data_IF_166147286529
#
_entry.id   IF_166147286529
#
_cell.length_a   1.000
_cell.length_b   1.000
_cell.length_c   1.000
_cell.angle_alpha   90.00
_cell.angle_beta   90.00
_cell.angle_gamma   90.00
#
_symmetry.space_group_name_H-M   'P 1'
#
loop_
_entity.id
_entity.type
_entity.pdbx_description
1 polymer ?
#
# COMPACT_ATOMS: atom_id res chain seq x y z
N UNK A 1 -23.46 -2.65 -17.89
CA UNK A 1 -22.51 -3.15 -16.96
C UNK A 1 -21.36 -2.95 -16.31
N UNK A 2 -21.15 -1.55 -16.24
CA UNK A 2 -20.83 -0.94 -15.00
C UNK A 2 -21.19 -1.18 -13.77
N UNK A 3 -22.62 -1.29 -13.44
CA UNK A 3 -23.61 -1.24 -12.17
C UNK A 3 -23.15 -2.49 -11.43
N UNK A 4 -23.18 -2.37 -10.14
CA UNK A 4 -23.46 -3.66 -9.22
C UNK A 4 -24.62 -4.39 -9.09
N UNK A 5 -24.51 -5.57 -9.20
CA UNK A 5 -25.85 -6.42 -9.48
C UNK A 5 -26.54 -6.97 -8.31
N UNK A 6 -27.41 -7.35 -8.04
CA UNK A 6 -27.97 -8.10 -6.84
C UNK A 6 -26.97 -8.70 -6.00
N UNK A 7 -26.26 -9.66 -7.41
CA UNK A 7 -25.37 -10.86 -6.23
C UNK A 7 -24.24 -10.02 -5.92
N UNK A 8 -23.97 -9.49 -6.74
CA UNK A 8 -22.92 -8.34 -6.03
C UNK A 8 -22.83 -7.84 -4.87
N UNK A 9 -24.14 -7.24 -4.95
CA UNK A 9 -24.35 -6.85 -3.28
C UNK A 9 -24.20 -7.60 -2.53
N UNK A 10 -25.07 -8.78 -2.44
CA UNK A 10 -24.96 -10.06 -1.70
C UNK A 10 -23.64 -10.45 -1.19
N UNK A 11 -23.08 -11.07 -2.62
CA UNK A 11 -21.97 -11.45 -1.83
C UNK A 11 -20.51 -10.12 -1.39
N UNK A 12 -21.01 -8.78 -1.88
CA UNK A 12 -20.23 -8.11 -1.10
C UNK A 12 -20.83 -7.95 0.72
N UNK A 13 -21.82 -7.62 0.89
CA UNK A 13 -22.52 -8.49 2.35
C UNK A 13 -22.20 -9.49 3.22
N UNK A 14 -21.94 -10.57 2.04
CA UNK A 14 -21.01 -11.94 3.22
C UNK A 14 -20.45 -11.86 3.50
N UNK A 15 -19.01 -11.06 2.42
CA UNK A 15 -17.54 -11.71 2.45
C UNK A 15 -16.92 -10.17 1.30
N UNK A 16 -17.42 -8.95 2.79
CA UNK A 16 -16.60 -7.75 2.09
C UNK A 16 -15.02 -7.88 1.82
N UNK A 17 -14.16 -8.59 2.86
CA UNK A 17 -12.74 -8.29 2.09
C UNK A 17 -12.32 -9.27 0.89
N UNK A 18 -13.12 -10.08 0.44
CA UNK A 18 -12.68 -11.16 -0.90
C UNK A 18 -13.65 -10.54 -2.06
N UNK A 19 -14.60 -9.43 -1.74
CA UNK A 19 -15.34 -8.74 -2.35
C UNK A 19 -14.35 -7.58 -2.83
N UNK A 20 -13.49 -7.28 -1.90
CA UNK A 20 -12.41 -6.07 -1.79
C UNK A 20 -11.58 -6.60 -2.98
N UNK A 21 -10.82 -7.39 -2.60
CA UNK A 21 -9.94 -8.23 -3.04
C UNK A 21 -10.16 -8.65 -4.73
N UNK A 22 -11.03 -9.16 -4.90
CA UNK A 22 -11.78 -9.78 -6.29
C UNK A 22 -12.18 -8.43 -7.24
N UNK A 23 -12.27 -7.06 -6.53
CA UNK A 23 -12.62 -5.92 -7.26
C UNK A 23 -11.56 -5.72 -8.05
N UNK A 24 -10.22 -5.30 -7.29
CA UNK A 24 -9.06 -4.98 -6.96
C UNK A 24 -7.98 -5.71 -8.26
N UNK A 25 -8.14 -7.05 -8.24
CA UNK A 25 -7.17 -7.93 -8.78
C UNK A 25 -7.89 -7.70 -10.18
N UNK A 26 -9.26 -7.36 -10.84
CA UNK A 26 -9.54 -7.64 -11.78
C UNK A 26 -9.97 -8.90 -12.80
N UNK A 27 -9.85 -10.12 -12.03
CA UNK A 27 -8.97 -11.54 -12.12
C UNK A 27 -10.15 -12.36 -12.64
N UNK A 28 -11.12 -11.84 -12.81
CA UNK A 28 -12.87 -12.87 -13.54
C UNK A 28 -12.54 -12.39 -15.29
N UNK A 29 -11.54 -12.86 -16.24
CA UNK A 29 -11.57 -12.86 -17.30
C UNK A 29 -12.72 -12.66 -18.34
N UNK A 30 -13.67 -13.89 -17.19
CA UNK A 30 -15.06 -13.92 -17.66
C UNK A 30 -16.18 -12.94 -17.59
N UNK A 31 -15.74 -12.11 -16.25
CA UNK A 31 -16.53 -10.87 -15.53
C UNK A 31 -16.85 -9.68 -17.18
N UNK A 32 -17.68 -9.80 -16.89
CA UNK A 32 -18.63 -8.87 -18.21
C UNK A 32 -18.09 -6.94 -17.59
N UNK A 33 -18.14 -6.48 -16.14
CA UNK A 33 -17.74 -5.84 -15.12
C UNK A 33 -16.03 -5.09 -15.75
N UNK A 34 -14.89 -6.05 -15.33
CA UNK A 34 -13.88 -5.58 -15.47
C UNK A 34 -13.88 -5.72 -17.46
N UNK A 35 -14.43 -6.38 -18.31
CA UNK A 35 -14.29 -5.88 -19.77
C UNK A 35 -15.35 -4.58 -19.72
N UNK A 36 -16.43 -4.01 -19.32
CA UNK A 36 -17.17 -2.69 -19.21
C UNK A 36 -15.83 -1.85 -19.10
N UNK A 37 -14.90 -1.63 -18.15
CA UNK A 37 -14.05 -0.75 -17.30
C UNK A 37 -13.39 -0.71 -18.23
N UNK A 38 -12.36 -1.51 -19.11
CA UNK A 38 -11.10 -1.44 -19.68
C UNK A 38 -12.13 -0.52 -21.47
N UNK A 39 -13.29 -0.89 -21.68
CA UNK A 39 -14.10 -0.55 -22.92
C UNK A 39 -14.46 1.09 -21.97
N UNK A 40 -14.43 1.35 -21.21
CA UNK A 40 -14.92 3.12 -20.62
C UNK A 40 -13.46 3.50 -21.03
N UNK A 41 -12.66 3.12 -19.98
CA UNK A 41 -11.20 3.43 -20.40
C UNK A 41 -10.43 4.02 -21.52
N UNK A 42 -11.06 2.89 -22.42
CA UNK A 42 -10.50 3.36 -24.41
C UNK A 42 -11.25 3.97 -24.58
N UNK A 43 -12.77 3.69 -24.64
CA UNK A 43 -13.59 5.30 -25.17
C UNK A 43 -13.30 6.29 -24.62
N UNK A 44 -12.86 6.77 -23.55
CA UNK A 44 -12.71 8.23 -22.95
C UNK A 44 -11.13 8.78 -23.79
N UNK A 45 -10.23 7.51 -24.00
CA UNK A 45 -8.69 7.89 -24.45
C UNK A 45 -9.33 8.03 -25.87
N UNK A 46 -10.23 7.80 -26.79
CA UNK A 46 -10.19 7.61 -28.16
C UNK A 46 -10.69 8.52 -28.30
N UNK A 47 -12.28 9.39 -27.11
CA UNK A 47 -13.05 10.78 -28.13
C UNK A 47 -11.50 11.84 -27.60
N UNK A 48 -10.57 11.49 -27.11
CA UNK A 48 -9.53 12.52 -26.86
C UNK A 48 -8.54 12.93 -27.93
N UNK A 49 -8.20 12.07 -28.53
CA UNK A 49 -7.68 12.03 -29.85
C UNK A 49 -7.80 12.87 -30.94
N UNK A 50 -9.36 12.40 -31.28
CA UNK A 50 -10.14 13.10 -32.51
C UNK A 50 -10.69 14.36 -32.60
N UNK A 51 -9.94 14.94 -31.32
CA UNK A 51 -10.24 16.93 -31.07
C UNK A 51 -9.33 17.61 -32.04
N UNK A 52 -8.52 17.04 -32.87
CA UNK A 52 -7.30 17.98 -33.33
C UNK A 52 -8.36 19.18 -34.54
N UNK A 53 -8.89 19.82 -34.00
CA UNK A 53 -9.16 20.85 -35.43
C UNK A 53 -10.88 20.86 -35.93
N UNK A 54 -11.76 20.32 -35.10
CA UNK A 54 -13.49 20.60 -35.46
C UNK A 54 -13.71 21.27 -33.79
N UNK A 55 -14.09 21.83 -33.85
CA UNK A 55 -15.07 22.51 -32.44
C UNK A 55 -15.89 21.09 -32.31
N UNK A 56 -16.09 20.31 -31.40
CA UNK A 56 -16.76 18.93 -31.41
C UNK A 56 -18.58 19.26 -31.40
N UNK A 57 -18.96 18.71 -32.30
CA UNK A 57 -20.63 19.25 -32.15
C UNK A 57 -20.99 18.22 -31.23
N UNK A 58 -20.46 17.32 -31.10
CA UNK A 58 -21.07 16.15 -29.36
C UNK A 58 -19.67 16.30 -28.20
N UNK A 59 -19.62 16.34 -26.86
CA UNK A 59 -19.25 16.51 -26.28
C UNK A 59 -18.40 15.04 -25.88
N UNK A 60 -17.41 14.58 -25.76
CA UNK A 60 -16.28 14.02 -25.35
C UNK A 60 -16.86 13.18 -24.39
N UNK A 61 -16.77 11.34 -24.07
CA UNK A 61 -17.09 10.61 -23.56
C UNK A 61 -16.77 11.52 -21.90
N UNK A 62 -15.97 11.93 -21.49
CA UNK A 62 -15.45 12.48 -20.28
C UNK A 62 -16.17 13.23 -19.57
N UNK A 63 -16.00 14.25 -20.88
CA UNK A 63 -17.31 15.73 -20.27
C UNK A 63 -18.76 15.38 -20.40
N UNK A 64 -18.97 13.76 -21.09
CA UNK A 64 -20.38 13.73 -20.70
C UNK A 64 -20.68 12.90 -19.47
N UNK A 65 -19.48 12.55 -19.11
CA UNK A 65 -19.70 11.76 -17.49
C UNK A 65 -19.28 12.54 -16.76
N UNK A 66 -18.65 14.13 -16.81
CA UNK A 66 -18.44 15.05 -15.84
C UNK A 66 -20.20 15.83 -15.50
N UNK A 67 -20.41 15.91 -16.48
CA UNK A 67 -21.93 16.23 -16.77
C UNK A 67 -22.96 15.08 -15.87
N UNK A 68 -22.77 14.21 -15.81
CA UNK A 68 -23.58 13.23 -15.12
C UNK A 68 -23.63 13.34 -13.92
N UNK A 69 -21.94 13.43 -13.91
CA UNK A 69 -21.26 13.42 -12.27
C UNK A 69 -21.87 14.69 -11.64
N UNK A 70 -22.14 15.72 -11.97
CA UNK A 70 -22.74 17.04 -11.73
C UNK A 70 -24.02 17.04 -11.77
N UNK A 71 -25.12 16.27 -12.39
CA UNK A 71 -26.07 16.08 -12.44
C UNK A 71 -26.87 15.26 -11.37
N UNK A 72 -26.19 14.11 -10.99
CA UNK A 72 -26.44 12.95 -10.39
C UNK A 72 -26.71 13.99 -8.97
N UNK A 73 -26.09 15.11 -8.24
CA UNK A 73 -26.16 15.53 -7.14
C UNK A 73 -27.91 15.46 -6.57
N UNK A 74 -28.61 15.76 -7.76
CA UNK A 74 -30.33 16.02 -7.47
C UNK A 74 -30.73 14.72 -7.63
N UNK A 75 -30.56 13.31 -7.77
CA UNK A 75 -30.75 12.11 -7.79
C UNK A 75 -31.45 11.55 -6.59
N UNK A 76 -32.57 11.11 -6.43
CA UNK A 76 -33.15 10.94 -5.31
C UNK A 76 -32.29 9.37 -5.00
N UNK A 77 -32.30 9.29 -3.16
CA UNK A 77 -31.82 8.77 -2.26
C UNK A 77 -32.48 7.06 -2.38
N UNK A 78 -33.39 6.63 -3.75
CA UNK A 78 -33.51 5.43 -3.57
C UNK A 78 -32.58 4.60 -3.93
N UNK A 79 -32.67 3.39 -3.79
CA UNK A 79 -31.78 2.03 -4.53
C UNK A 79 -31.57 2.61 -5.84
N UNK A 80 -32.69 2.21 -6.68
CA UNK A 80 -31.60 2.60 -8.02
C UNK A 80 -31.69 4.24 -8.11
N UNK A 81 -31.71 4.65 -7.10
CA UNK A 81 -30.55 6.64 -7.59
C UNK A 81 -29.40 5.78 -6.89
N UNK A 82 -29.56 5.29 -6.14
CA UNK A 82 -28.04 5.32 -5.26
C UNK A 82 -27.37 4.25 -6.38
N UNK A 83 -27.40 3.46 -6.97
CA UNK A 83 -26.67 2.66 -7.69
C UNK A 83 -26.72 3.09 -9.04
N UNK A 84 -27.40 4.24 -9.80
CA UNK A 84 -27.19 5.10 -10.96
C UNK A 84 -26.13 5.90 -10.62
N UNK A 85 -25.75 6.28 -9.51
CA UNK A 85 -25.02 7.51 -8.69
C UNK A 85 -23.69 7.05 -8.72
N UNK A 86 -23.43 5.24 -8.11
CA UNK A 86 -22.04 4.43 -8.09
C UNK A 86 -21.70 4.31 -9.25
N UNK A 87 -22.42 4.16 -10.46
CA UNK A 87 -22.22 3.63 -11.42
C UNK A 87 -21.37 5.21 -12.14
N UNK A 88 -22.49 6.26 -12.31
CA UNK A 88 -21.24 7.61 -12.74
C UNK A 88 -20.18 7.79 -12.09
N UNK A 89 -20.61 7.95 -11.02
CA UNK A 89 -19.15 7.99 -9.94
C UNK A 89 -18.04 6.89 -10.19
N UNK A 90 -18.18 5.36 -11.06
CA UNK A 90 -17.39 4.98 -11.43
C UNK A 90 -16.71 5.38 -12.62
N UNK A 91 -17.13 5.79 -13.79
CA UNK A 91 -17.21 5.84 -14.95
C UNK A 91 -16.57 7.21 -15.34
N UNK A 92 -16.95 8.04 -13.94
CA UNK A 92 -16.40 9.78 -13.68
C UNK A 92 -14.66 9.15 -13.48
N UNK A 93 -14.44 8.64 -12.17
CA UNK A 93 -13.55 8.21 -12.02
C UNK A 93 -12.21 7.88 -12.83
N UNK A 94 -12.76 6.71 -13.85
CA UNK A 94 -12.14 5.85 -15.10
C UNK A 94 -11.46 7.19 -15.83
N UNK A 95 -12.48 8.20 -16.13
CA UNK A 95 -12.06 9.03 -17.58
C UNK A 95 -10.82 10.38 -16.43
N UNK A 96 -10.52 10.01 -15.06
CA UNK A 96 -9.61 10.92 -14.88
C UNK A 96 -8.52 11.83 -15.70
N UNK A 97 -7.48 10.98 -16.08
CA UNK A 97 -6.91 11.10 -17.60
C UNK A 97 -7.30 12.70 -18.29
N UNK A 98 -8.47 12.40 -18.37
CA UNK A 98 -8.95 12.73 -20.01
C UNK A 98 -9.86 14.24 -18.94
N UNK A 99 -10.20 14.16 -17.57
CA UNK A 99 -10.67 15.31 -17.48
C UNK A 99 -9.72 15.98 -17.31
N UNK A 100 -8.06 15.77 -16.28
CA UNK A 100 -7.31 16.42 -16.27
C UNK A 100 -6.25 16.41 -17.24
N UNK A 101 -6.45 16.90 -18.60
CA UNK A 101 -5.38 17.00 -19.68
C UNK A 101 -4.43 17.79 -19.55
N UNK A 102 -3.43 16.99 -18.82
CA UNK A 102 -1.90 17.25 -18.49
C UNK A 102 -1.39 18.73 -20.20
N UNK A 103 -2.17 18.23 -21.36
CA UNK A 103 -1.19 19.05 -22.25
C UNK A 103 -1.97 20.51 -22.45
N UNK A 104 -2.97 20.94 -21.92
CA UNK A 104 -3.56 22.35 -21.95
C UNK A 104 -2.37 22.79 -21.08
N UNK A 105 -1.69 23.50 -21.41
CA UNK A 105 -0.44 25.03 -20.85
C UNK A 105 -1.41 26.32 -21.13
N UNK A 106 -2.85 26.07 -21.05
CA UNK A 106 -3.50 27.14 -20.97
C UNK A 106 -3.50 27.79 -19.34
N UNK A 107 -2.69 28.74 -19.11
CA UNK A 107 -2.14 29.28 -18.31
C UNK A 107 -3.07 29.56 -17.42
N UNK A 108 -4.58 29.95 -17.65
CA UNK A 108 -5.92 30.21 -16.51
C UNK A 108 -6.41 29.50 -16.49
N UNK A 109 -6.60 28.58 -16.91
CA UNK A 109 -7.90 27.48 -16.46
C UNK A 109 -6.82 25.96 -15.75
N UNK A 110 -6.56 26.04 -14.66
CA UNK A 110 -6.17 25.04 -13.63
C UNK A 110 -6.37 24.20 -13.79
N UNK A 111 -6.66 23.11 -14.46
CA UNK A 111 -7.48 21.93 -14.42
C UNK A 111 -7.31 21.13 -12.99
N UNK A 112 -6.21 21.23 -12.08
CA UNK A 112 -6.51 20.73 -10.55
C UNK A 112 -7.58 21.37 -9.81
N UNK A 113 -8.27 22.46 -10.11
CA UNK A 113 -9.49 23.52 -9.21
C UNK A 113 -10.33 22.78 -9.99
N UNK A 114 -10.82 21.84 -10.84
CA UNK A 114 -11.79 21.20 -10.98
C UNK A 114 -12.18 19.79 -10.28
N UNK A 115 -11.17 18.82 -10.34
CA UNK A 115 -11.40 17.33 -9.37
C UNK A 115 -11.02 17.68 -8.20
N UNK A 116 -10.15 18.73 -7.64
CA UNK A 116 -10.09 19.09 -5.91
C UNK A 116 -11.05 19.03 -5.27
N UNK A 117 -12.05 20.59 -6.60
CA UNK A 117 -12.73 21.05 -6.09
C UNK A 117 -14.00 19.79 -5.86
N UNK A 118 -14.40 19.13 -6.94
CA UNK A 118 -15.47 18.09 -6.22
C UNK A 118 -14.92 17.09 -5.71
N UNK A 119 -13.49 16.91 -5.03
CA UNK A 119 -13.42 16.18 -4.01
C UNK A 119 -14.10 17.14 -3.03
N UNK A 120 -13.45 18.39 -2.62
CA UNK A 120 -13.75 19.10 -1.66
C UNK A 120 -15.22 19.33 -1.51
N UNK A 121 -16.08 19.70 -2.31
CA UNK A 121 -17.14 20.30 -1.88
C UNK A 121 -18.53 19.69 -2.69
N UNK A 122 -18.15 18.03 -2.80
CA UNK A 122 -19.09 17.19 -2.88
C UNK A 122 -18.53 16.31 -2.72
N UNK A 123 -17.20 15.40 -2.78
CA UNK A 123 -17.14 13.83 -2.55
C UNK A 123 -16.82 13.84 -0.90
N UNK A 124 -16.13 14.64 -0.44
CA UNK A 124 -16.53 14.78 1.32
C UNK A 124 -17.39 14.64 1.84
N UNK A 125 -18.14 15.75 1.51
CA UNK A 125 -19.50 15.77 2.30
C UNK A 125 -20.42 14.53 2.10
N UNK A 126 -20.49 14.21 0.97
CA UNK A 126 -21.46 12.96 0.76
C UNK A 126 -20.89 11.94 1.44
N UNK A 127 -19.81 11.86 1.17
CA UNK A 127 -19.27 10.18 1.98
C UNK A 127 -19.22 10.13 3.63
N UNK A 128 -19.41 11.77 3.98
CA UNK A 128 -19.76 11.89 5.92
C UNK A 128 -20.96 11.54 5.79
N UNK A 129 -21.90 11.53 4.73
CA UNK A 129 -23.36 11.80 5.14
C UNK A 129 -23.84 10.23 6.16
N UNK A 130 -24.73 11.09 7.05
CA UNK A 130 -25.23 9.83 7.60
C UNK A 130 -26.44 9.66 6.97
N UNK A 131 -26.58 8.54 6.40
CA UNK A 131 -27.88 7.66 5.86
C UNK A 131 -28.50 6.77 5.30
N UNK A 132 -29.07 5.94 5.06
CA UNK A 132 -29.55 4.35 4.88
C UNK A 132 -28.14 3.86 4.59
N UNK A 133 -28.06 2.38 4.79
CA UNK A 133 -27.47 1.73 5.05
C UNK A 133 -26.88 1.46 3.82
N UNK A 134 -27.80 1.34 2.24
CA UNK A 134 -27.28 1.28 0.96
C UNK A 134 -26.60 2.54 0.58
N UNK A 135 -26.50 3.81 1.17
CA UNK A 135 -25.63 4.69 1.01
C UNK A 135 -24.06 3.86 1.04
N UNK A 136 -24.02 3.26 1.50
CA UNK A 136 -22.34 2.45 1.80
C UNK A 136 -21.75 2.14 0.25
N UNK A 137 -22.69 1.90 -1.02
CA UNK A 137 -21.87 1.89 -2.03
C UNK A 137 -21.71 2.96 -2.76
N UNK A 138 -22.29 4.48 -2.25
CA UNK A 138 -21.54 5.59 -2.83
C UNK A 138 -20.79 5.74 -2.21
N UNK A 139 -20.88 5.60 -0.87
CA UNK A 139 -19.50 5.81 -0.12
C UNK A 139 -18.45 5.02 -0.56
N UNK A 140 -18.39 4.06 -0.79
CA UNK A 140 -17.46 2.60 -0.66
C UNK A 140 -16.47 3.64 -2.52
N UNK A 141 -17.36 3.80 -3.39
CA UNK A 141 -17.20 4.30 -4.81
C UNK A 141 -16.47 5.99 -4.26
N UNK A 142 -16.82 6.29 -3.88
CA UNK A 142 -16.43 8.04 -3.25
C UNK A 142 -14.91 7.96 -2.37
N UNK A 143 -14.73 6.75 -1.81
CA UNK A 143 -13.39 6.72 -1.54
C UNK A 143 -12.41 5.83 -2.66
N UNK A 144 -12.96 4.67 -3.72
CA UNK A 144 -11.79 4.87 -4.37
C UNK A 144 -11.72 6.00 -5.72
N UNK A 145 -12.95 6.80 -5.71
CA UNK A 145 -12.47 8.21 -6.61
C UNK A 145 -11.26 8.49 -6.03
N UNK A 146 -11.43 9.05 -4.25
CA UNK A 146 -10.20 9.17 -3.97
C UNK A 146 -9.21 8.77 -4.18
N UNK A 147 -8.69 7.58 -3.77
CA UNK A 147 -7.91 6.87 -4.11
C UNK A 147 -7.25 6.73 -5.88
N UNK A 148 -8.16 6.67 -6.81
CA UNK A 148 -7.91 7.18 -8.51
C UNK A 148 -7.52 8.69 -8.63
N UNK A 149 -8.09 9.63 -7.75
CA UNK A 149 -7.45 10.98 -8.28
C UNK A 149 -6.58 11.42 -6.85
N UNK A 150 -5.55 10.46 -6.08
CA UNK A 150 -4.63 10.61 -5.00
C UNK A 150 -3.84 11.94 -5.58
N UNK A 151 -3.62 11.94 -7.11
CA UNK A 151 -2.72 13.28 -7.53
C UNK A 151 -3.40 14.82 -7.17
N UNK A 152 -4.66 14.82 -7.03
CA UNK A 152 -5.34 16.02 -7.13
C UNK A 152 -5.93 16.78 -5.71
N UNK A 153 -5.71 15.54 -4.98
CA UNK A 153 -5.66 16.07 -3.34
C UNK A 153 -4.76 16.94 -2.85
N UNK A 154 -5.53 18.43 -3.30
CA UNK A 154 -3.95 19.46 -3.28
C UNK A 154 -4.67 20.25 -1.49
N UNK A 155 -3.76 21.27 -1.23
CA UNK A 155 -4.01 22.45 -0.46
C UNK A 155 -5.85 23.10 -0.83
N UNK A 156 -6.65 23.68 -0.19
CA UNK A 156 -6.95 23.54 1.28
C UNK A 156 -7.74 21.89 1.19
N UNK A 157 -7.82 21.11 0.62
CA UNK A 157 -8.91 19.56 0.43
C UNK A 157 -8.01 18.57 1.18
N UNK A 158 -6.70 18.73 1.22
CA UNK A 158 -5.84 17.64 1.89
C UNK A 158 -6.42 17.38 3.18
N UNK A 159 -6.13 18.33 4.27
CA UNK A 159 -6.59 18.12 5.65
C UNK A 159 -8.14 17.16 6.15
N UNK A 160 -8.84 17.73 5.37
CA UNK A 160 -10.00 17.61 5.24
C UNK A 160 -10.37 16.53 4.55
N UNK A 161 -9.67 15.39 3.26
CA UNK A 161 -9.60 14.24 3.08
C UNK A 161 -8.97 13.30 3.99
N UNK A 162 -7.94 13.44 4.79
CA UNK A 162 -6.97 12.86 5.46
C UNK A 162 -7.97 12.48 6.90
N UNK A 163 -8.97 13.78 7.28
CA UNK A 163 -9.82 13.88 8.13
C UNK A 163 -11.10 12.79 8.03
N UNK A 164 -11.68 12.88 6.74
CA UNK A 164 -12.30 11.40 5.92
C UNK A 164 -11.68 9.76 5.85
N UNK A 165 -10.67 9.82 5.40
CA UNK A 165 -10.35 8.63 5.88
C UNK A 165 -9.89 8.02 6.79
N UNK A 166 -9.03 8.78 7.85
CA UNK A 166 -8.95 8.23 9.32
C UNK A 166 -10.45 8.05 9.77
N UNK A 167 -11.34 8.60 9.24
CA UNK A 167 -12.74 8.33 9.91
C UNK A 167 -13.28 7.01 9.25
N UNK A 168 -13.10 6.77 8.12
CA UNK A 168 -13.58 5.26 7.87
C UNK A 168 -12.85 4.31 7.82
N UNK A 169 -11.48 4.23 8.59
CA UNK A 169 -11.05 3.31 8.95
C UNK A 169 -11.31 2.65 10.15
N UNK A 170 -12.11 3.37 11.02
CA UNK A 170 -12.74 3.10 12.38
C UNK A 170 -14.00 2.52 11.79
N UNK A 171 -14.12 1.35 13.11
CA UNK A 171 -15.21 0.46 12.63
C UNK A 171 -16.47 0.89 13.16
N UNK A 172 -17.45 1.24 12.49
CA UNK A 172 -18.52 1.74 12.81
C UNK A 172 -19.51 1.02 12.16
N UNK A 173 -20.11 0.16 12.47
CA UNK A 173 -21.21 -0.45 12.08
C UNK A 173 -22.50 0.40 11.18
N UNK A 174 -22.84 -0.19 9.71
CA UNK A 174 -23.72 0.33 9.17
C UNK A 174 -22.64 1.86 8.46
N UNK A 175 -21.80 2.42 8.56
CA UNK A 175 -21.08 3.65 8.19
C UNK A 175 -19.56 2.74 7.65
N UNK A 176 -19.14 1.99 8.20
CA UNK A 176 -17.95 1.47 7.37
C UNK A 176 -17.96 -0.39 7.32
N UNK A 177 -17.68 -1.06 6.35
CA UNK A 177 -16.83 -2.19 6.33
C UNK A 177 -15.47 -2.58 6.22
N UNK A 178 -15.16 -3.68 6.14
CA UNK A 178 -13.67 -4.12 5.80
C UNK A 178 -12.93 -3.54 3.96
N UNK A 179 -14.36 -3.61 3.47
CA UNK A 179 -13.92 -3.21 2.16
C UNK A 179 -13.74 -1.56 2.11
N UNK A 180 -14.45 -0.76 2.79
CA UNK A 180 -14.16 0.71 2.72
C UNK A 180 -12.81 0.59 3.54
N UNK A 181 -12.42 0.20 4.89
CA UNK A 181 -11.15 0.40 5.09
C UNK A 181 -10.30 0.04 4.64
N UNK A 182 -10.11 -1.42 3.64
CA UNK A 182 -8.83 -1.71 2.98
C UNK A 182 -9.03 -0.36 2.11
N UNK A 183 -9.66 0.42 1.68
CA UNK A 183 -9.67 1.18 0.40
C UNK A 183 -9.62 2.71 1.03
N UNK A 184 -9.57 3.17 2.11
CA UNK A 184 -9.42 4.13 3.04
C UNK A 184 -8.00 3.72 3.07
N UNK A 185 -7.23 2.70 3.74
CA UNK A 185 -6.08 2.55 3.59
C UNK A 185 -4.81 2.89 2.80
N UNK A 186 -5.43 2.18 1.02
CA UNK A 186 -4.88 2.58 0.22
C UNK A 186 -4.45 3.90 -0.73
N UNK A 187 -6.09 4.76 0.01
CA UNK A 187 -6.50 6.03 -0.77
C UNK A 187 -5.51 6.68 0.34
N UNK A 188 -5.32 6.80 1.54
CA UNK A 188 -3.83 7.46 2.66
C UNK A 188 -2.91 7.24 1.87
N UNK A 189 -2.18 5.71 1.46
CA UNK A 189 -1.05 5.44 1.15
C UNK A 189 -0.97 6.19 -0.21
N UNK A 190 -1.86 6.38 -1.11
CA UNK A 190 -1.46 6.87 -2.65
C UNK A 190 -1.36 8.26 -2.42
N UNK A 191 -2.38 9.23 -1.43
CA UNK A 191 -2.17 10.54 -1.34
C UNK A 191 -0.29 10.26 -0.55
N UNK A 192 -0.11 9.73 0.17
CA UNK A 192 1.19 10.19 0.58
C UNK A 192 1.95 9.48 -0.20
N UNK A 193 2.42 9.10 -0.84
CA UNK A 193 3.09 8.69 -2.12
C UNK A 193 3.47 9.84 -2.73
N UNK A 194 2.61 10.77 -3.18
CA UNK A 194 2.08 11.57 -3.84
C UNK A 194 3.36 12.74 -4.15
N UNK A 195 4.20 13.17 -5.14
CA UNK A 195 5.31 14.31 -5.19
C UNK A 195 4.82 15.26 -4.24
N UNK A 196 3.60 15.72 -3.93
CA UNK A 196 3.36 17.13 -3.27
C UNK A 196 3.34 17.07 -1.76
N UNK A 197 3.19 15.78 -1.43
CA UNK A 197 3.12 15.13 0.11
C UNK A 197 3.87 15.53 1.01
N UNK A 198 3.32 16.78 1.94
CA UNK A 198 3.87 17.09 3.26
C UNK A 198 3.68 17.01 4.80
N UNK A 199 4.74 16.29 5.13
CA UNK A 199 5.08 15.48 6.20
C UNK A 199 3.73 16.37 7.76
N UNK A 200 4.04 18.00 7.64
CA UNK A 200 3.70 18.31 8.66
C UNK A 200 2.29 18.71 8.48
N UNK A 201 1.30 18.69 7.44
CA UNK A 201 -0.11 18.69 7.28
C UNK A 201 -0.64 17.44 7.67
N UNK A 202 0.24 16.16 7.04
CA UNK A 202 -0.70 14.66 7.83
C UNK A 202 -0.33 14.61 9.16
N UNK A 203 0.79 15.10 10.03
CA UNK A 203 1.38 14.82 11.54
C UNK A 203 -0.06 14.76 12.42
N UNK A 204 -1.08 15.82 12.23
CA UNK A 204 -2.13 15.64 12.95
C UNK A 204 -3.32 14.55 12.84
N UNK A 205 -2.73 13.62 11.66
CA UNK A 205 -4.19 12.54 11.81
C UNK A 205 -2.77 11.33 11.83
N UNK A 206 -1.33 11.36 11.97
CA UNK A 206 -0.17 10.24 11.63
C UNK A 206 -1.02 9.20 12.98
N UNK A 207 -1.17 10.10 14.34
CA UNK A 207 -1.37 8.73 15.33
C UNK A 207 -2.71 7.94 15.26
N UNK A 208 -3.79 8.62 14.51
CA UNK A 208 -5.16 8.20 14.18
C UNK A 208 -4.84 6.82 13.53
N UNK A 209 -3.90 7.41 11.95
CA UNK A 209 -4.09 6.62 11.08
C UNK A 209 -2.88 5.69 11.52
N UNK A 210 -1.99 5.47 12.15
CA UNK A 210 -1.50 4.07 12.71
C UNK A 210 -2.02 3.35 13.55
N UNK A 211 -2.43 3.85 14.69
CA UNK A 211 -3.55 2.62 15.44
C UNK A 211 -4.51 2.17 14.97
N UNK A 212 -5.48 2.99 14.03
CA UNK A 212 -6.75 2.21 13.22
C UNK A 212 -5.46 1.33 12.02
N UNK A 213 -4.71 1.30 11.39
CA UNK A 213 -4.32 0.36 10.43
C UNK A 213 -3.69 -1.15 11.28
N UNK A 214 -2.69 -0.55 12.62
CA UNK A 214 -2.65 -1.40 13.74
C UNK A 214 -3.41 -2.35 14.14
N UNK A 215 -4.82 -1.89 14.74
CA UNK A 215 -6.27 -2.36 14.98
C UNK A 215 -6.74 -3.69 13.29
N UNK A 216 -6.49 -2.88 12.13
CA UNK A 216 -7.55 -3.53 11.43
C UNK A 216 -5.95 -5.34 11.16
N UNK A 217 -5.24 -4.79 11.54
CA UNK A 217 -3.64 -5.98 11.53
C UNK A 217 -3.97 -7.30 12.73
N UNK A 218 -4.57 -6.82 13.80
CA UNK A 218 -4.40 -7.51 14.84
C UNK A 218 -5.94 -7.83 15.19
N UNK A 219 -6.97 -7.49 14.54
CA UNK A 219 -8.31 -8.07 15.14
C UNK A 219 -9.17 -7.89 14.06
N UNK A 220 -9.04 -7.47 12.52
CA UNK A 220 -10.12 -7.25 11.72
C UNK A 220 -10.01 -7.77 10.46
N UNK A 221 -9.05 -8.04 9.85
CA UNK A 221 -8.94 -9.07 8.36
C UNK A 221 -8.88 -10.59 8.60
N UNK A 222 -9.24 -11.04 8.13
CA UNK A 222 -9.00 -12.63 7.94
C UNK A 222 -8.05 -13.18 6.91
N UNK A 223 -8.02 -12.63 5.44
CA UNK A 223 -7.72 -12.36 4.25
C UNK A 223 -6.37 -12.25 4.17
N UNK A 224 -5.51 -13.30 3.39
CA UNK A 224 -4.03 -12.89 3.44
C UNK A 224 -3.19 -11.45 2.67
N UNK A 225 -4.22 -11.56 1.62
CA UNK A 225 -4.38 -10.17 0.97
C UNK A 225 -4.49 -8.68 1.15
N UNK A 226 -5.64 -8.85 1.97
CA UNK A 226 -5.72 -7.43 2.68
C UNK A 226 -5.31 -7.08 3.60
N UNK A 227 -4.63 -8.36 4.27
CA UNK A 227 -3.27 -7.96 5.60
C UNK A 227 -2.22 -7.56 4.89
N UNK A 228 -1.97 -7.82 3.68
CA UNK A 228 -0.98 -7.56 2.48
C UNK A 228 -0.87 -5.81 2.39
N UNK A 229 -2.13 -5.80 1.99
CA UNK A 229 -2.42 -4.28 1.36
C UNK A 229 -2.36 -3.30 2.64
N UNK A 230 -2.60 -3.92 3.91
CA UNK A 230 -2.69 -2.35 5.27
C UNK A 230 -1.39 -2.51 5.09
N UNK A 231 -0.25 -3.51 5.01
CA UNK A 231 0.87 -3.92 5.75
C UNK A 231 1.66 -2.64 4.76
N UNK A 232 1.58 -2.91 3.18
CA UNK A 232 1.98 -2.19 2.27
C UNK A 232 1.27 -0.21 2.35
N UNK A 233 0.36 -0.52 2.98
CA UNK A 233 -0.09 1.06 3.36
C UNK A 233 0.71 1.96 4.37
N UNK A 234 1.11 0.51 5.66
CA UNK A 234 1.71 0.99 6.88
C UNK A 234 3.38 1.65 5.89
N UNK A 235 3.96 0.68 5.26
CA UNK A 235 4.95 0.45 4.91
C UNK A 235 5.27 1.89 3.83
N UNK A 236 4.33 2.30 3.14
CA UNK A 236 4.50 3.65 2.49
C UNK A 236 4.41 4.62 3.72
N UNK A 237 3.29 4.83 4.71
CA UNK A 237 3.34 5.71 5.35
C UNK A 237 4.52 6.00 6.48
N UNK A 238 5.23 4.93 6.83
CA UNK A 238 6.25 5.13 7.50
C UNK A 238 7.72 5.71 6.57
N UNK A 239 7.77 5.60 5.32
CA UNK A 239 8.80 6.18 4.57
C UNK A 239 8.32 7.41 4.21
N UNK A 240 7.20 8.13 3.96
CA UNK A 240 7.00 9.73 4.32
C UNK A 240 7.07 10.12 4.94
N UNK A 241 6.42 9.77 6.38
CA UNK A 241 6.70 10.40 7.83
C UNK A 241 7.75 10.19 8.69
N UNK A 242 8.62 9.21 8.14
CA UNK A 242 10.41 8.89 8.22
C UNK A 242 10.40 8.98 10.08
N UNK A 243 11.07 10.08 10.83
CA UNK A 243 11.22 9.84 12.26
C UNK A 243 9.96 9.96 13.25
N UNK A 244 8.98 10.43 12.56
CA UNK A 244 7.89 10.34 13.44
C UNK A 244 7.15 9.21 13.32
N UNK A 245 7.17 8.31 12.92
CA UNK A 245 6.87 6.92 13.25
C UNK A 245 7.47 6.37 14.44
N UNK A 246 8.84 7.14 15.19
CA UNK A 246 9.95 6.20 16.31
C UNK A 246 8.78 5.94 17.09
N UNK A 247 8.01 6.70 17.98
CA UNK A 247 6.86 6.52 19.03
C UNK A 247 5.98 5.67 18.63
N UNK A 248 5.75 4.83 17.63
CA UNK A 248 5.01 4.04 17.56
C UNK A 248 5.77 2.59 17.37
N UNK A 249 7.24 2.77 17.13
CA UNK A 249 7.80 1.64 16.91
C UNK A 249 7.72 0.52 17.81
N UNK A 250 7.54 0.41 18.96
CA UNK A 250 7.02 -0.63 19.88
C UNK A 250 6.24 -1.38 19.84
N UNK A 251 4.91 -0.61 19.64
CA UNK A 251 3.71 -1.22 19.30
C UNK A 251 3.61 -2.19 18.15
N UNK A 252 4.50 -1.37 17.02
CA UNK A 252 4.43 -2.19 15.66
C UNK A 252 5.22 -3.36 15.55
N UNK A 253 6.36 -2.97 16.82
CA UNK A 253 7.22 -4.25 16.46
C UNK A 253 6.37 -5.53 17.51
N UNK A 254 4.96 -5.54 18.44
CA UNK A 254 4.67 -6.17 18.84
C UNK A 254 3.82 -7.45 18.43
N UNK A 255 3.44 -6.72 17.13
CA UNK A 255 2.17 -6.86 16.19
C UNK A 255 3.02 -8.39 15.19
N UNK A 256 4.28 -7.68 15.11
CA UNK A 256 4.89 -9.06 14.14
C UNK A 256 4.84 -10.19 14.35
N UNK A 257 4.82 -10.86 15.58
CA UNK A 257 4.91 -12.30 15.92
C UNK A 257 3.44 -12.95 15.30
N UNK A 258 2.30 -11.85 15.57
CA UNK A 258 1.02 -12.52 15.65
C UNK A 258 0.90 -12.49 13.36
N UNK A 259 1.38 -11.57 13.18
CA UNK A 259 1.39 -11.46 12.17
C UNK A 259 2.11 -12.84 11.50
N UNK A 260 3.25 -12.78 11.55
CA UNK A 260 3.99 -14.13 11.07
C UNK A 260 3.76 -15.58 11.51
N UNK A 261 3.17 -15.80 12.10
CA UNK A 261 2.16 -16.67 12.36
C UNK A 261 1.32 -17.06 11.95
N UNK A 262 0.38 -16.09 11.24
CA UNK A 262 -0.54 -16.33 10.65
C UNK A 262 -0.61 -17.53 9.70
N UNK A 263 -1.96 -18.46 9.42
CA UNK A 263 -1.58 -19.34 8.60
C UNK A 263 -1.72 -18.53 7.24
N UNK A 264 -0.93 -19.22 6.70
CA UNK A 264 -0.67 -18.64 5.21
C UNK A 264 0.14 -20.10 4.44
N UNK A 265 -0.57 -21.01 3.80
CA UNK A 265 0.07 -21.81 3.29
C UNK A 265 0.78 -21.66 2.44
N UNK A 266 0.46 -21.04 1.29
CA UNK A 266 1.19 -20.45 0.41
C UNK A 266 2.15 -19.22 0.18
N UNK A 267 2.39 -18.59 2.01
CA UNK A 267 3.57 -17.43 2.54
C UNK A 267 3.03 -16.33 1.92
N UNK A 268 2.18 -15.96 0.84
CA UNK A 268 1.81 -14.69 0.31
C UNK A 268 1.49 -13.59 1.19
N UNK A 269 2.30 -13.36 2.59
CA UNK A 269 1.72 -12.82 3.55
C UNK A 269 3.29 -12.14 4.13
N UNK A 270 4.08 -13.39 4.15
CA UNK A 270 5.32 -13.54 5.08
C UNK A 270 6.65 -12.35 4.05
N UNK A 271 6.52 -12.81 2.95
CA UNK A 271 7.72 -11.09 2.48
C UNK A 271 7.12 -10.11 2.54
N UNK A 272 5.82 -9.42 2.68
CA UNK A 272 5.23 -8.44 3.14
C UNK A 272 5.16 -8.45 4.60
N UNK A 273 5.09 -9.08 5.62
CA UNK A 273 6.27 -8.74 7.07
C UNK A 273 7.40 -8.59 7.06
N UNK A 274 8.33 -9.33 5.85
CA UNK A 274 9.42 -9.31 6.05
C UNK A 274 9.90 -7.44 5.55
N UNK A 275 9.18 -6.94 4.52
CA UNK A 275 9.07 -6.00 4.12
C UNK A 275 8.93 -5.08 5.36
N UNK A 276 7.79 -4.76 6.14
CA UNK A 276 6.90 -4.66 7.13
C UNK A 276 8.59 -4.23 8.32
N UNK A 277 9.29 -5.25 8.28
CA UNK A 277 9.80 -5.18 9.75
C UNK A 277 11.18 -4.65 9.26
N UNK A 278 11.78 -4.59 8.06
CA UNK A 278 12.69 -4.32 7.13
C UNK A 278 12.03 -2.65 7.39
N UNK A 279 11.06 -1.78 7.15
CA UNK A 279 10.76 -0.43 7.11
C UNK A 279 10.90 -0.11 8.38
N UNK A 280 10.62 -0.70 9.34
CA UNK A 280 10.44 -0.43 10.47
C UNK A 280 11.78 -0.67 11.41
N UNK A 281 12.57 -1.58 10.99
CA UNK A 281 14.08 -1.58 11.80
C UNK A 281 14.80 -0.24 11.02
N UNK A 282 14.64 0.09 10.13
CA UNK A 282 15.57 1.12 9.15
C UNK A 282 15.22 2.88 10.14
N UNK A 283 13.23 2.84 10.50
CA UNK A 283 13.28 4.04 10.84
C UNK A 283 13.31 4.08 12.34
N UNK A 284 13.37 3.34 13.09
CA UNK A 284 12.76 2.75 14.78
C UNK A 284 13.92 2.37 14.90
N UNK A 285 14.80 1.37 14.64
CA UNK A 285 16.00 0.90 15.26
C UNK A 285 17.35 1.95 15.81
N UNK A 286 17.52 2.93 14.84
CA UNK A 286 18.76 3.48 14.84
C UNK A 286 18.46 4.77 15.88
N UNK A 287 17.00 4.87 16.63
CA UNK A 287 16.68 5.85 17.71
C UNK A 287 16.57 5.12 18.97
N UNK A 288 16.61 3.90 19.65
CA UNK A 288 16.83 3.34 20.36
C UNK A 288 18.06 2.69 20.97
N UNK A 289 17.95 3.25 22.47
CA UNK A 289 19.42 2.16 23.06
C UNK A 289 19.50 0.87 23.47
N UNK A 290 18.08 -0.14 23.57
CA UNK A 290 18.02 -1.45 23.48
C UNK A 290 17.61 -2.30 22.71
N UNK A 291 18.36 -2.02 21.42
CA UNK A 291 18.30 -2.70 20.12
C UNK A 291 18.00 -4.09 20.30
N UNK A 292 18.90 -4.81 21.28
CA UNK A 292 18.86 -6.18 21.74
C UNK A 292 17.43 -7.03 21.02
N UNK A 293 16.44 -6.68 21.66
CA UNK A 293 14.92 -7.17 21.59
C UNK A 293 14.68 -7.11 20.26
N UNK A 294 14.53 -5.82 19.61
CA UNK A 294 14.24 -6.06 18.09
C UNK A 294 14.99 -7.24 17.25
N UNK A 295 16.71 -7.00 17.87
CA UNK A 295 17.63 -7.92 16.57
C UNK A 295 16.90 -9.40 17.21
N UNK A 296 16.65 -9.72 18.19
CA UNK A 296 16.28 -11.04 18.30
C UNK A 296 14.95 -11.69 17.46
N UNK A 297 13.92 -10.27 17.44
CA UNK A 297 13.03 -10.76 16.56
C UNK A 297 13.28 -10.75 15.40
N UNK A 298 14.26 -10.06 14.81
CA UNK A 298 14.83 -10.05 13.37
C UNK A 298 15.44 -11.76 13.75
N UNK A 299 16.31 -11.83 14.51
CA UNK A 299 16.95 -12.84 13.82
C UNK A 299 15.93 -14.50 13.68
N UNK A 300 14.93 -14.31 14.54
CA UNK A 300 14.11 -15.42 14.64
C UNK A 300 13.36 -15.08 13.31
N UNK A 301 12.93 -14.40 12.71
CA UNK A 301 12.26 -14.01 11.08
C UNK A 301 13.08 -14.91 10.11
N UNK A 302 14.50 -14.06 10.09
CA UNK A 302 15.75 -14.53 9.71
C UNK A 302 16.00 -16.33 9.94
N UNK A 303 15.63 -16.92 10.66
CA UNK A 303 15.71 -18.40 11.02
C UNK A 303 15.39 -19.09 10.29
N UNK A 304 13.57 -18.40 10.71
CA UNK A 304 12.24 -19.37 9.86
C UNK A 304 12.24 -19.11 8.35
N UNK A 305 12.93 -17.96 8.27
CA UNK A 305 13.08 -17.75 6.51
C UNK A 305 14.11 -18.79 5.46
N UNK A 306 14.84 -18.77 6.67
CA UNK A 306 16.58 -19.42 5.73
C UNK A 306 16.53 -21.10 5.84
N UNK A 307 14.90 -21.67 6.27
CA UNK A 307 14.71 -23.06 6.41
C UNK A 307 14.69 -23.31 4.90
N UNK A 308 14.98 -24.32 4.56
CA UNK A 308 15.06 -25.19 3.10
C UNK A 308 13.47 -25.08 2.26
N UNK A 309 12.64 -25.19 3.23
CA UNK A 309 11.27 -24.56 2.48
C UNK A 309 10.47 -23.38 2.08
N UNK A 310 11.28 -22.62 2.85
CA UNK A 310 10.83 -20.95 3.12
C UNK A 310 11.59 -20.62 2.10
N UNK A 311 12.81 -20.86 1.94
CA UNK A 311 14.55 -19.89 1.08
C UNK A 311 13.92 -19.73 0.21
N UNK A 312 13.62 -20.48 -1.07
CA UNK A 312 12.90 -20.15 -2.76
C UNK A 312 12.50 -18.54 -2.53
N UNK A 313 11.67 -18.82 -1.84
CA UNK A 313 10.38 -17.59 -1.13
C UNK A 313 10.51 -16.91 -0.75
N UNK A 314 11.04 -16.64 0.73
CA UNK A 314 11.87 -15.49 1.41
C UNK A 314 13.37 -15.18 1.74
N UNK A 315 14.09 -15.87 0.94
CA UNK A 315 15.64 -15.80 0.98
C UNK A 315 16.07 -14.11 0.97
N UNK A 316 15.39 -14.06 -0.30
CA UNK A 316 15.94 -12.51 -0.79
C UNK A 316 15.40 -11.47 0.03
N UNK A 317 13.71 -11.92 0.50
CA UNK A 317 13.51 -10.46 1.28
C UNK A 317 14.00 -10.17 2.95
N UNK A 318 14.74 -12.27 3.42
CA UNK A 318 14.67 -12.02 3.95
C UNK A 318 16.64 -11.61 4.36
N UNK A 319 17.46 -11.73 3.48
CA UNK A 319 18.93 -11.04 2.85
C UNK A 319 18.73 -9.32 3.41
N UNK A 320 17.56 -8.76 2.93
CA UNK A 320 17.38 -7.27 2.47
C UNK A 320 17.06 -6.76 4.31
N UNK A 321 16.26 -7.64 4.86
CA UNK A 321 15.98 -7.49 6.36
C UNK A 321 17.20 -7.30 7.04
N UNK A 322 18.01 -8.40 6.82
CA UNK A 322 19.35 -8.48 7.88
C UNK A 322 20.16 -8.00 7.40
N UNK A 323 20.32 -7.29 6.18
CA UNK A 323 21.13 -6.34 5.41
C UNK A 323 20.63 -4.86 6.26
N UNK A 324 19.57 -4.36 6.44
CA UNK A 324 18.92 -3.40 6.75
C UNK A 324 18.89 -3.16 8.30
N UNK A 325 18.52 -3.91 9.00
CA UNK A 325 19.25 -4.45 10.67
C UNK A 325 20.37 -4.27 10.96
N UNK A 326 21.40 -5.02 10.31
CA UNK A 326 22.84 -4.69 10.48
C UNK A 326 23.15 -2.69 10.42
N UNK A 327 22.71 -2.71 8.78
CA UNK A 327 22.89 -0.99 9.01
C UNK A 327 22.33 0.19 9.42
N UNK A 328 21.64 -0.33 10.46
CA UNK A 328 20.76 0.69 11.33
C UNK A 328 21.20 0.26 12.87
N UNK A 329 21.84 -0.77 13.07
CA UNK A 329 22.39 -1.29 14.61
C UNK A 329 23.64 -0.15 14.96
N UNK A 330 24.04 -0.53 16.14
CA UNK A 330 25.17 0.23 17.00
C UNK A 330 26.23 -1.13 17.36
N UNK A 331 25.25 -2.38 17.46
CA UNK A 331 26.43 -3.45 18.02
C UNK A 331 25.85 -4.64 17.74
N UNK A 332 26.04 -5.69 17.49
CA UNK A 332 25.80 -7.12 17.33
C UNK A 332 25.25 -7.53 18.34
N UNK A 333 23.64 -8.75 18.39
CA UNK A 333 23.33 -8.98 19.58
C UNK A 333 23.56 -10.61 19.43
N UNK A 334 23.57 -11.70 20.15
CA UNK A 334 24.24 -13.05 20.43
C UNK A 334 23.40 -13.82 19.33
N UNK A 335 21.99 -13.37 19.07
CA UNK A 335 21.14 -13.65 17.79
C UNK A 335 21.49 -13.81 16.91
N UNK A 336 21.90 -12.64 16.13
CA UNK A 336 22.24 -12.45 15.14
C UNK A 336 23.88 -12.88 14.64
N UNK A 337 24.46 -13.05 15.86
CA UNK A 337 26.13 -13.66 15.48
C UNK A 337 25.86 -15.25 15.34
N UNK A 338 24.94 -16.17 16.03
CA UNK A 338 24.51 -17.26 15.37
C UNK A 338 24.48 -17.17 14.44
N UNK A 339 23.43 -16.38 13.39
CA UNK A 339 22.91 -16.84 12.21
C UNK A 339 24.37 -16.67 11.18
N UNK A 340 25.56 -15.99 11.49
CA UNK A 340 26.38 -16.06 10.11
C UNK A 340 27.18 -17.25 10.44
N UNK A 341 26.54 -18.27 10.63
CA UNK A 341 26.96 -20.05 10.98
C UNK A 341 26.50 -19.79 9.18
N UNK A 342 24.97 -19.41 8.91
CA UNK A 342 24.93 -19.97 7.72
C UNK A 342 25.25 -18.90 6.27
N UNK A 343 25.90 -17.91 6.91
CA UNK A 343 26.80 -17.51 5.79
C UNK A 343 27.67 -17.76 4.55
N UNK A 344 28.18 -18.53 4.85
CA UNK A 344 29.29 -19.48 3.99
C UNK A 344 28.16 -20.46 2.67
N UNK A 345 26.70 -20.78 3.05
CA UNK A 345 25.96 -21.36 2.03
C UNK A 345 25.60 -20.74 1.39
N UNK A 346 24.59 -19.53 1.76
CA UNK A 346 24.35 -18.87 1.47
C UNK A 346 25.29 -17.54 0.78
N UNK A 347 26.42 -17.72 0.66
CA UNK A 347 27.13 -16.91 -0.18
C UNK A 347 27.83 -18.02 -1.08
N UNK A 348 27.70 -19.38 -1.27
CA UNK A 348 27.52 -20.34 -2.23
C UNK A 348 26.66 -20.42 -3.26
N UNK A 349 25.55 -19.50 -3.25
CA UNK A 349 24.33 -19.82 -4.17
C UNK A 349 24.22 -18.35 -4.95
N UNK A 350 24.84 -18.17 -5.55
CA UNK A 350 25.00 -17.00 -7.15
C UNK A 350 24.10 -16.21 -6.66
N UNK A 351 22.42 -16.31 -6.33
CA UNK A 351 21.14 -15.44 -6.34
C UNK A 351 21.57 -14.49 -4.60
N UNK A 352 22.05 -15.65 -3.75
CA UNK A 352 21.93 -14.46 -2.67
C UNK A 352 23.81 -14.07 -2.49
N UNK A 353 24.49 -14.29 -2.96
CA UNK A 353 26.11 -13.83 -2.98
C UNK A 353 26.39 -12.32 -2.93
N UNK A 354 25.38 -11.69 -3.72
CA UNK A 354 25.44 -10.16 -3.93
C UNK A 354 25.13 -9.44 -2.34
N UNK A 355 23.64 -9.75 -2.03
CA UNK A 355 23.32 -8.97 -0.83
C UNK A 355 23.66 -10.08 0.56
N UNK A 356 24.49 -11.42 0.11
CA UNK A 356 25.01 -11.91 1.74
C UNK A 356 26.51 -10.39 1.87
N UNK A 357 27.43 -10.67 0.76
CA UNK A 357 28.62 -10.05 0.42
C UNK A 357 28.38 -8.40 1.30
N UNK A 358 26.55 -7.78 1.35
CA UNK A 358 26.78 -6.47 1.81
C UNK A 358 26.17 -6.79 3.44
N UNK A 359 25.57 -7.68 3.82
CA UNK A 359 25.36 -8.31 5.19
C UNK A 359 26.42 -8.10 5.80
N UNK A 360 28.09 -9.32 5.35
CA UNK A 360 29.02 -9.71 5.71
C UNK A 360 29.82 -8.04 5.84
N UNK A 361 29.87 -7.02 5.20
CA UNK A 361 30.15 -5.92 4.99
C UNK A 361 30.04 -5.33 6.16
N UNK A 362 28.52 -4.97 6.24
CA UNK A 362 27.85 -4.47 7.49
C UNK A 362 28.25 -5.00 8.98
N UNK A 363 28.30 -6.76 8.94
CA UNK A 363 28.94 -7.47 9.75
C UNK A 363 30.69 -7.41 10.37
N UNK A 364 31.44 -6.93 9.21
CA UNK A 364 32.92 -6.79 9.64
C UNK A 364 32.91 -4.90 10.13
N UNK A 365 32.17 -4.13 9.97
CA UNK A 365 31.20 -2.99 10.96
C UNK A 365 31.21 -2.71 12.25
N UNK A 366 30.08 -3.51 12.76
CA UNK A 366 29.76 -3.49 13.87
C UNK A 366 30.47 -5.16 15.15
N UNK A 367 30.96 -5.64 14.62
CA UNK A 367 31.42 -7.36 14.98
C UNK A 367 32.71 -7.14 15.69
N UNK A 368 33.16 -7.13 16.81
CA UNK A 368 33.89 -7.69 17.94
C UNK A 368 34.90 -8.47 16.99
N UNK A 369 36.23 -8.60 17.33
CA UNK A 369 37.26 -9.12 16.47
C UNK A 369 37.58 -11.08 16.64
N UNK A 370 36.54 -11.08 17.96
CA UNK A 370 36.67 -12.25 18.37
C UNK A 370 35.43 -13.33 17.08
N UNK A 371 34.70 -12.45 16.90
CA UNK A 371 32.96 -12.65 15.85
C UNK A 371 33.85 -12.59 14.68
N UNK A 372 34.66 -12.09 14.39
CA UNK A 372 35.50 -11.45 12.75
C UNK A 372 36.60 -12.98 12.80
N UNK A 373 37.23 -13.19 13.62
CA UNK A 373 37.91 -14.75 14.03
C UNK A 373 37.39 -16.13 14.04
N UNK A 374 35.50 -15.83 14.12
CA UNK A 374 35.34 -17.10 14.42
C UNK A 374 34.77 -17.47 13.27
N UNK A 375 34.29 -16.17 12.65
CA UNK A 375 33.41 -16.92 11.19
C UNK A 375 34.59 -16.00 10.13
N UNK A 376 35.13 -15.67 9.95
CA UNK A 376 35.60 -14.69 8.82
C UNK A 376 36.78 -15.84 7.60
N UNK A 377 37.19 -16.90 8.45
CA UNK A 377 37.98 -18.01 7.26
C UNK A 377 36.84 -18.61 6.48
N UNK A 378 35.44 -18.95 7.51
CA UNK A 378 34.80 -19.67 6.68
C UNK A 378 33.80 -18.85 5.25
N UNK A 379 33.73 -17.51 5.89
CA UNK A 379 33.24 -16.72 4.91
C UNK A 379 34.09 -16.12 3.78
N UNK A 380 35.32 -15.48 4.45
CA UNK A 380 36.59 -15.72 2.69
C UNK A 380 36.41 -16.34 1.99
N UNK A 381 36.54 -18.50 2.81
CA UNK A 381 36.50 -19.33 2.15
C UNK A 381 35.83 -19.72 1.26
N UNK A 382 34.79 -19.00 1.28
CA UNK A 382 33.22 -18.86 0.54
C UNK A 382 33.16 -18.00 -0.44
N UNK A 383 33.79 -16.82 -0.66
CA UNK A 383 33.91 -15.63 -1.44
C UNK A 383 35.27 -16.25 -2.39
N UNK A 384 36.43 -16.77 -1.86
CA UNK A 384 37.38 -17.04 -2.75
C UNK A 384 36.76 -17.45 -3.87
N UNK A 385 35.99 -18.30 -4.52
CA UNK A 385 35.82 -18.60 -6.14
C UNK A 385 35.33 -17.90 -6.97
N UNK A 386 34.54 -16.70 -6.21
CA UNK A 386 33.92 -15.50 -6.67
C UNK A 386 35.22 -14.78 -7.37
N UNK A 387 35.47 -14.40 -6.49
CA UNK A 387 36.55 -13.30 -7.01
C UNK A 387 37.26 -14.07 -8.24
N UNK A 388 38.08 -15.30 -7.99
CA UNK A 388 39.00 -15.90 -9.42
C UNK A 388 37.64 -16.31 -10.41
N UNK A 389 36.16 -15.63 -10.56
CA UNK A 389 36.23 -16.29 -11.73
C UNK A 389 35.61 -15.09 -12.94
N UNK A 390 36.00 -15.01 -14.16
CA UNK A 390 36.07 -14.04 -15.17
C UNK A 390 34.78 -13.37 -15.40
N UNK A 391 33.22 -13.77 -15.28
CA UNK A 391 32.44 -13.31 -14.97
C UNK A 391 31.60 -12.49 -13.58
N UNK A 392 32.67 -12.80 -12.35
CA UNK A 392 32.19 -11.79 -11.15
C UNK A 392 32.01 -10.39 -11.39
N UNK A 393 30.83 -9.88 -11.04
CA UNK A 393 30.60 -8.38 -11.28
C UNK A 393 32.00 -8.04 -10.09
N UNK A 394 32.57 -6.98 -10.49
CA UNK A 394 33.13 -6.27 -9.59
C UNK A 394 32.46 -5.23 -8.33
#
# INVERSE_FOLDING_TARGET
>A
YLRLTPTDLERWQAHPEQFAIEEDQGDDELDIRPAATELMRALSRHSFRSGKGAAPEVPNVSDYMWMQFEASAQWPLTLEGVLAREVVYHATGLCRDQLNPVWWYDSDANPDVRMSGAIRDRLIPEAAMDADAIWIVVRRRIVWMVFEWSEYVYEPTRPMTYALLVQLLRQAPGYTDATIQLLAARSLAAIADTVTFERHTFQPYLQDTVVALAHLLQSGLEEPDSVRSITHALCVIMDRVDTDMVPYGPALADMVPKMWARDDPQMRLKPSVLEFVSKLVEKYLPHIEAQAQMQALVARLLRDSFEPAARPLLGHDALLLWYHTLASSYALSAPLVELLSCAPELLAQPEYAPLMCRVWEETVLLAPEDVLHAFGMSVYGAMAPMVGHPNSPV
#
